data_IF_261686318045
#
_entry.id   IF_261686318045
#
_cell.length_a   1.000
_cell.length_b   1.000
_cell.length_c   1.000
_cell.angle_alpha   90.00
_cell.angle_beta   90.00
_cell.angle_gamma   90.00
#
_symmetry.space_group_name_H-M   'P 1'
#
loop_
_entity.id
_entity.type
_entity.pdbx_description
1 polymer ?
#
# COMPACT_ATOMS: atom_id res chain seq x y z
N UNK A 1 -23.37 9.50 -6.12
CA UNK A 1 -23.25 8.33 -5.81
C UNK A 1 -22.08 8.10 -4.58
N UNK A 2 -22.45 7.30 -3.40
CA UNK A 2 -20.90 7.37 -2.85
C UNK A 2 -20.58 6.00 -2.82
N UNK A 3 -19.39 5.99 -3.24
CA UNK A 3 -18.74 4.52 -2.91
C UNK A 3 -18.53 4.19 -1.95
N UNK A 4 -18.77 2.71 -1.43
CA UNK A 4 -18.58 2.34 -0.02
C UNK A 4 -17.70 1.26 -0.12
N UNK A 5 -16.37 2.12 0.21
CA UNK A 5 -15.40 1.25 0.32
C UNK A 5 -15.13 0.96 1.65
N UNK A 6 -15.25 -0.40 1.84
CA UNK A 6 -15.57 -1.62 3.30
C UNK A 6 -14.18 -1.86 3.54
N UNK A 7 -13.40 -0.80 4.34
CA UNK A 7 -12.09 -1.37 4.71
C UNK A 7 -12.14 -2.92 5.36
N UNK A 8 -12.03 -3.63 4.81
CA UNK A 8 -12.29 -4.88 5.53
C UNK A 8 -11.16 -5.06 6.75
N UNK A 9 -11.32 -4.65 7.90
CA UNK A 9 -10.38 -4.76 9.57
C UNK A 9 -10.60 -6.25 9.33
N UNK A 10 -9.88 -6.78 9.15
CA UNK A 10 -10.16 -8.72 9.23
C UNK A 10 -9.76 -8.66 10.72
N UNK A 11 -10.76 -8.95 11.45
CA UNK A 11 -10.66 -9.74 12.64
C UNK A 11 -10.31 -11.55 12.07
N UNK A 12 -9.47 -12.20 12.07
CA UNK A 12 -9.64 -13.19 11.40
C UNK A 12 -8.97 -14.08 12.79
N UNK A 13 -9.89 -14.84 12.89
CA UNK A 13 -9.83 -16.16 13.80
C UNK A 13 -9.39 -17.75 13.25
N UNK A 14 -9.09 -17.45 12.03
CA UNK A 14 -8.27 -18.49 10.82
C UNK A 14 -6.92 -17.50 10.03
N UNK A 15 -6.22 -18.17 9.53
CA UNK A 15 -5.71 -17.66 8.46
C UNK A 15 -6.15 -17.33 7.31
N UNK A 16 -6.47 -15.95 6.88
CA UNK A 16 -7.37 -15.48 6.38
C UNK A 16 -6.22 -14.88 4.81
N UNK A 17 -6.18 -15.50 4.19
CA UNK A 17 -5.47 -15.53 2.88
C UNK A 17 -5.92 -14.78 1.95
N UNK A 18 -6.11 -13.27 1.68
CA UNK A 18 -6.65 -12.67 0.45
C UNK A 18 -5.69 -12.20 0.13
N UNK A 19 -6.21 -12.67 -1.57
CA UNK A 19 -5.67 -12.77 -2.75
C UNK A 19 -6.54 -11.67 -3.57
N UNK A 20 -6.22 -10.96 -4.58
CA UNK A 20 -6.95 -10.42 -5.52
C UNK A 20 -6.02 -10.60 -6.56
N UNK A 21 -6.86 -10.98 -7.46
CA UNK A 21 -5.70 -11.88 -9.08
C UNK A 21 -6.45 -10.89 -9.44
N UNK A 22 -5.95 -10.37 -11.16
CA UNK A 22 -5.92 -10.07 -12.08
C UNK A 22 -5.46 -10.65 -13.09
N UNK A 23 -5.77 -11.49 -13.53
CA UNK A 23 -5.18 -12.17 -14.65
C UNK A 23 -4.81 -11.18 -16.59
N UNK A 24 -3.59 -11.11 -16.36
CA UNK A 24 -3.02 -11.29 -17.86
C UNK A 24 -1.52 -12.67 -17.94
N UNK A 25 -1.98 -13.06 -19.20
CA UNK A 25 -1.35 -13.91 -19.22
C UNK A 25 0.64 -13.68 -19.47
N UNK A 26 1.44 -13.54 -18.99
CA UNK A 26 2.25 -13.93 -19.49
C UNK A 26 3.47 -15.21 -18.90
N UNK A 27 3.64 -15.87 -19.90
CA UNK A 27 4.40 -17.15 -20.22
C UNK A 27 6.33 -17.06 -20.04
N UNK A 28 7.26 -17.00 -19.14
CA UNK A 28 8.40 -17.88 -19.03
C UNK A 28 9.15 -17.37 -18.33
N UNK A 29 10.27 -17.94 -17.82
CA UNK A 29 10.81 -17.71 -16.33
C UNK A 29 10.33 -17.72 -15.42
N UNK A 30 11.02 -18.03 -14.27
CA UNK A 30 10.74 -17.81 -12.63
C UNK A 30 10.31 -15.79 -12.47
N UNK A 31 9.22 -15.84 -12.31
CA UNK A 31 8.76 -14.10 -12.75
C UNK A 31 9.60 -13.74 -11.44
N UNK A 32 10.51 -12.30 -11.49
CA UNK A 32 11.14 -11.95 -10.28
C UNK A 32 9.65 -11.64 -9.15
N UNK A 33 9.67 -12.25 -8.21
CA UNK A 33 8.87 -11.75 -6.88
C UNK A 33 9.86 -11.33 -5.84
N UNK A 34 9.38 -9.95 -5.30
CA UNK A 34 10.02 -9.26 -4.17
C UNK A 34 9.11 -9.72 -3.05
N UNK A 35 9.83 -9.94 -2.23
CA UNK A 35 9.56 -10.68 -0.76
C UNK A 35 9.98 -9.75 0.53
N UNK A 36 9.09 -8.96 1.24
CA UNK A 36 9.43 -8.49 2.10
C UNK A 36 8.95 -8.62 3.39
N UNK A 37 9.65 -8.59 4.55
CA UNK A 37 9.00 -8.73 6.47
C UNK A 37 8.03 -8.13 6.55
N UNK A 38 6.71 -8.05 6.93
CA UNK A 38 5.82 -7.54 7.98
C UNK A 38 6.07 -7.65 9.63
N UNK A 39 6.32 -6.62 10.35
CA UNK A 39 6.41 -6.52 11.39
C UNK A 39 4.64 -5.86 11.74
N UNK A 40 3.93 -6.47 12.66
CA UNK A 40 3.03 -5.60 13.04
C UNK A 40 1.99 -4.39 11.48
N UNK A 41 2.08 -5.21 10.63
CA UNK A 41 1.22 -5.02 9.80
C UNK A 41 2.07 -4.07 8.76
N UNK A 42 3.57 -3.48 9.21
CA UNK A 42 4.78 -2.26 8.51
C UNK A 42 5.70 -3.35 7.81
N UNK A 43 5.68 -2.84 7.07
CA UNK A 43 6.79 -3.20 6.25
C UNK A 43 7.83 -2.02 5.79
N UNK A 44 9.11 -2.14 6.05
CA UNK A 44 10.21 -1.56 5.57
C UNK A 44 10.82 -0.97 4.13
N UNK A 45 10.90 0.02 3.04
CA UNK A 45 11.17 0.07 2.13
C UNK A 45 12.18 1.10 1.87
N UNK A 46 13.15 1.26 0.84
CA UNK A 46 13.75 2.55 0.66
C UNK A 46 13.42 3.18 -0.42
N UNK A 47 13.40 5.02 0.13
CA UNK A 47 13.46 5.79 -1.32
C UNK A 47 14.19 6.48 -1.21
N UNK A 48 15.18 6.53 -2.50
CA UNK A 48 16.24 8.00 -2.59
C UNK A 48 17.67 7.99 -1.31
N UNK A 49 17.24 6.30 -0.53
CA UNK A 49 18.33 5.46 0.22
C UNK A 49 17.69 5.58 1.53
N UNK A 50 16.61 6.26 1.70
CA UNK A 50 16.35 6.42 3.13
C UNK A 50 15.03 5.68 3.71
N UNK A 51 15.25 4.47 4.77
CA UNK A 51 14.58 3.66 4.88
C UNK A 51 13.07 4.46 5.63
N UNK A 52 12.20 3.49 4.73
CA UNK A 52 10.55 4.05 5.30
C UNK A 52 10.27 3.01 6.04
N UNK A 53 9.10 3.09 6.93
CA UNK A 53 8.65 1.90 7.48
C UNK A 53 6.88 2.28 7.44
N UNK A 54 6.08 1.50 6.36
CA UNK A 54 4.91 2.06 5.94
C UNK A 54 4.01 0.49 6.42
N UNK A 55 2.52 1.01 6.47
CA UNK A 55 1.67 -0.04 7.07
C UNK A 55 0.87 -0.41 5.96
N UNK A 56 1.18 -1.79 5.97
CA UNK A 56 0.34 -2.40 4.52
C UNK A 56 -0.77 -2.46 4.41
N UNK A 57 -1.38 -1.59 3.41
CA UNK A 57 -2.58 -1.60 3.28
C UNK A 57 -3.75 -2.39 2.06
N UNK A 58 -3.98 -3.22 1.73
CA UNK A 58 -5.31 -3.79 0.69
C UNK A 58 -6.11 -2.81 0.33
N UNK A 59 -6.42 -1.90 0.66
CA UNK A 59 -7.74 -1.31 0.28
C UNK A 59 -7.11 0.04 -0.14
N UNK A 60 -5.86 0.71 0.13
CA UNK A 60 -5.06 1.52 -0.25
C UNK A 60 -4.25 1.09 -2.17
N UNK A 61 -4.11 2.28 -2.90
CA UNK A 61 -3.54 2.14 -4.04
C UNK A 61 -2.26 2.22 -4.25
N UNK A 62 -1.75 3.56 -3.71
CA UNK A 62 -0.54 3.88 -3.91
C UNK A 62 0.58 3.80 -2.86
N UNK A 63 1.97 4.40 -3.16
CA UNK A 63 3.11 4.21 -2.23
C UNK A 63 2.78 5.68 -1.29
N UNK A 64 2.94 6.14 -0.49
CA UNK A 64 2.29 7.16 0.20
C UNK A 64 3.47 6.96 1.12
N UNK A 65 4.05 8.32 1.77
CA UNK A 65 5.10 8.63 2.42
C UNK A 65 4.40 9.72 3.70
N UNK A 66 5.01 9.76 4.67
CA UNK A 66 4.67 11.13 5.64
C UNK A 66 5.68 12.03 5.18
N UNK A 67 5.60 13.19 4.73
CA UNK A 67 6.42 14.75 4.70
C UNK A 67 7.03 15.11 6.99
N UNK A 68 8.05 14.39 6.77
CA UNK A 68 8.59 14.31 7.53
C UNK A 68 9.44 15.73 8.06
N UNK A 69 8.97 16.69 7.75
CA UNK A 69 9.54 18.15 8.43
C UNK A 69 8.20 18.70 8.66
N UNK A 70 7.38 18.17 8.39
CA UNK A 70 5.53 18.44 8.68
C UNK A 70 5.57 17.74 9.88
N UNK A 71 5.82 16.04 10.00
CA UNK A 71 5.94 15.57 10.94
C UNK A 71 6.22 15.76 12.27
N UNK A 72 7.50 16.07 12.26
CA UNK A 72 8.49 16.69 13.06
C UNK A 72 7.83 18.04 13.91
N UNK A 73 7.58 18.85 12.92
CA UNK A 73 7.33 20.12 13.27
C UNK A 73 5.62 19.90 14.20
N UNK A 74 4.99 19.25 13.59
CA UNK A 74 3.12 18.67 14.60
C UNK A 74 3.75 18.02 15.88
N UNK A 75 4.74 16.35 15.99
CA UNK A 75 4.94 16.19 17.01
C UNK A 75 6.17 16.05 17.59
N UNK A 76 7.12 16.91 17.63
CA UNK A 76 8.06 17.03 17.58
C UNK A 76 9.62 16.59 17.54
N UNK A 77 10.87 16.97 17.78
CA UNK A 77 11.54 16.29 16.89
C UNK A 77 12.09 14.93 17.11
N UNK A 78 12.51 14.38 16.08
CA UNK A 78 12.39 12.77 16.09
C UNK A 78 11.24 12.06 16.85
N UNK A 79 9.97 12.70 16.76
CA UNK A 79 8.68 12.01 16.12
C UNK A 79 9.12 10.65 15.15
N UNK A 80 9.40 11.05 14.23
CA UNK A 80 9.82 10.67 12.58
C UNK A 80 10.78 8.52 13.41
N UNK A 81 11.76 8.51 13.64
CA UNK A 81 12.36 7.55 14.39
C UNK A 81 11.57 7.10 14.91
N UNK A 82 10.43 6.92 16.17
CA UNK A 82 9.56 6.63 17.58
C UNK A 82 8.47 5.94 17.15
N UNK A 83 7.98 6.36 15.94
CA UNK A 83 6.76 6.26 15.70
C UNK A 83 6.28 5.53 14.48
N UNK A 84 6.78 4.31 13.58
CA UNK A 84 6.31 3.61 12.44
C UNK A 84 6.55 4.58 11.40
N UNK A 85 6.63 5.88 11.47
CA UNK A 85 5.21 7.50 10.68
C UNK A 85 5.73 7.10 9.30
N UNK A 86 6.59 6.55 8.74
CA UNK A 86 6.52 6.12 7.12
C UNK A 86 7.60 7.95 6.54
N UNK A 87 7.77 8.13 7.86
CA UNK A 87 8.03 9.80 7.15
C UNK A 87 9.30 9.76 6.13
N UNK A 88 9.03 10.65 4.96
CA UNK A 88 10.34 10.35 3.92
C UNK A 88 10.99 12.36 4.55
N UNK A 89 12.19 12.24 4.26
CA UNK A 89 12.57 13.53 4.29
C UNK A 89 12.70 14.40 3.23
N UNK A 90 12.19 15.52 2.65
CA UNK A 90 12.62 15.89 0.70
C UNK A 90 14.05 16.17 1.39
N UNK A 91 14.90 15.93 -0.06
CA UNK A 91 15.78 16.63 -0.25
C UNK A 91 16.24 18.24 -0.07
N UNK A 92 17.62 18.94 1.09
CA UNK A 92 16.94 20.08 0.17
C UNK A 92 17.50 20.96 -1.25
N UNK A 93 17.52 20.44 -1.81
CA UNK A 93 17.74 21.15 -3.52
C UNK A 93 16.17 20.74 -4.06
N UNK A 94 15.50 19.94 -3.90
CA UNK A 94 14.32 19.71 -4.04
C UNK A 94 12.94 19.58 -2.74
N UNK A 95 12.95 20.65 -2.58
CA UNK A 95 12.06 20.61 -1.27
C UNK A 95 10.34 19.86 -1.45
N UNK A 96 9.68 19.13 -0.44
CA UNK A 96 8.36 19.08 -0.21
C UNK A 96 7.55 20.68 -0.74
N UNK A 97 6.90 20.67 -1.38
CA UNK A 97 5.69 21.98 -1.43
C UNK A 97 4.44 21.64 -1.83
N UNK A 98 3.97 21.97 -0.82
CA UNK A 98 2.41 21.76 -1.23
C UNK A 98 1.90 22.81 -1.54
N UNK A 99 1.21 22.93 -2.45
CA UNK A 99 0.49 24.08 -2.86
C UNK A 99 -0.37 24.04 -3.52
N UNK A 100 -1.66 24.43 -4.31
CA UNK A 100 -3.03 24.14 -4.48
C UNK A 100 -3.14 23.94 -6.12
N UNK A 101 -1.77 23.76 -6.80
CA UNK A 101 -1.32 23.79 -8.17
C UNK A 101 -0.87 22.09 -8.53
N UNK A 102 0.04 21.66 -6.88
CA UNK A 102 0.55 20.18 -6.90
C UNK A 102 0.03 19.00 -5.81
N UNK A 103 -1.30 20.01 -5.32
CA UNK A 103 -1.87 18.94 -4.31
C UNK A 103 -2.72 18.49 -4.71
N UNK A 104 -2.74 17.28 -4.35
CA UNK A 104 -4.32 16.29 -4.24
C UNK A 104 -5.01 16.31 -3.05
N UNK A 105 -5.95 16.10 -2.61
CA UNK A 105 -6.61 15.68 -1.20
C UNK A 105 -7.52 14.27 -1.65
N UNK A 106 -6.90 13.21 -0.03
CA UNK A 106 -7.86 12.34 0.06
C UNK A 106 -8.76 12.34 0.82
N UNK A 107 -9.50 11.60 1.48
CA UNK A 107 -10.72 11.63 2.46
C UNK A 107 -10.22 10.33 2.86
N UNK A 108 -10.05 9.60 4.32
CA UNK A 108 -10.48 8.25 4.53
C UNK A 108 -11.67 8.66 5.70
N UNK A 109 -11.76 6.95 5.83
CA UNK A 109 -12.46 6.22 7.10
C UNK A 109 -12.18 7.17 8.14
N UNK A 110 -13.42 8.25 8.75
CA UNK A 110 -13.50 8.26 10.32
C UNK A 110 -12.93 9.96 10.18
N UNK A 111 -13.22 10.74 9.18
CA UNK A 111 -13.00 11.82 8.59
C UNK A 111 -11.42 12.37 8.94
N UNK A 112 -10.42 10.91 8.58
CA UNK A 112 -9.30 11.34 8.22
C UNK A 112 -9.02 11.60 7.09
N UNK A 113 -8.04 12.91 6.89
CA UNK A 113 -7.93 13.09 5.29
C UNK A 113 -6.31 13.60 5.15
N UNK A 114 -6.04 13.16 3.85
CA UNK A 114 -4.49 14.03 4.09
C UNK A 114 -4.22 14.94 2.53
N UNK A 115 -3.61 15.42 2.42
CA UNK A 115 -3.16 15.81 1.28
C UNK A 115 -1.87 16.05 0.51
N UNK A 116 -1.78 15.40 -0.90
CA UNK A 116 -0.39 14.75 -1.28
C UNK A 116 -0.11 15.61 -2.17
N UNK A 117 1.25 15.74 -2.53
CA UNK A 117 1.88 15.97 -3.98
C UNK A 117 2.90 14.38 -4.69
N UNK A 118 2.84 14.91 -5.52
CA UNK A 118 3.30 13.57 -6.23
C UNK A 118 5.20 13.68 -6.23
N UNK A 119 5.87 12.91 -6.21
CA UNK A 119 7.61 12.98 -6.39
C UNK A 119 8.04 11.91 -7.12
N UNK A 120 9.10 11.90 -7.63
CA UNK A 120 9.70 10.70 -8.27
C UNK A 120 11.20 10.47 -7.10
N UNK A 121 11.40 9.12 -7.60
CA UNK A 121 12.36 8.14 -6.68
C UNK A 121 13.60 7.20 -6.96
N UNK A 122 14.42 6.73 -6.17
CA UNK A 122 14.84 4.99 -6.35
C UNK A 122 14.25 4.42 -5.49
N UNK A 123 13.25 3.64 -6.05
CA UNK A 123 12.42 2.75 -5.06
C UNK A 123 13.77 1.61 -4.37
N UNK A 124 13.13 1.06 -3.35
CA UNK A 124 14.31 -0.45 -3.16
C UNK A 124 13.23 -1.09 -2.03
N UNK A 125 12.67 -1.82 -2.67
CA UNK A 125 11.86 -3.06 -1.66
C UNK A 125 12.66 -4.50 -1.26
N UNK A 126 13.53 -4.40 -0.33
CA UNK A 126 14.72 -5.07 0.29
C UNK A 126 15.66 -4.99 -0.91
N UNK A 127 16.72 -6.16 -0.99
CA UNK A 127 17.45 -6.33 -2.31
C UNK A 127 17.17 -6.05 -3.93
N UNK A 128 15.76 -5.36 -3.43
CA UNK A 128 15.11 -5.59 -5.47
C UNK A 128 15.19 -3.75 -5.26
N UNK A 129 15.48 -3.46 -6.26
CA UNK A 129 16.11 -1.84 -6.59
C UNK A 129 14.71 -1.22 -7.92
N UNK A 130 14.66 -0.17 -8.33
CA UNK A 130 13.69 0.03 -9.44
C UNK A 130 14.68 0.67 -10.77
N UNK A 131 14.74 0.23 -11.84
CA UNK A 131 16.10 0.77 -12.29
C UNK A 131 16.04 2.70 -12.85
N UNK A 132 14.48 2.63 -12.83
CA UNK A 132 14.56 4.06 -13.15
C UNK A 132 13.74 4.97 -11.77
N UNK A 133 13.48 6.01 -11.87
CA UNK A 133 12.97 6.86 -10.29
C UNK A 133 11.44 6.36 -10.55
N UNK A 134 10.59 6.25 -8.90
CA UNK A 134 9.63 5.69 -8.93
C UNK A 134 8.75 6.31 -8.61
N UNK A 135 7.40 6.80 -8.95
CA UNK A 135 6.84 7.51 -8.71
C UNK A 135 5.82 7.11 -7.35
N UNK A 136 6.10 8.51 -6.12
CA UNK A 136 5.30 8.43 -4.81
C UNK A 136 4.91 9.35 -4.75
N UNK A 137 3.97 9.40 -3.83
CA UNK A 137 3.41 10.31 -2.74
C UNK A 137 3.75 10.54 -1.34
N UNK A 138 3.82 11.85 -1.58
CA UNK A 138 4.58 12.61 -0.14
C UNK A 138 3.00 13.30 0.54
N UNK A 139 2.79 12.81 1.50
CA UNK A 139 1.53 13.61 2.29
C UNK A 139 1.85 13.92 3.65
N UNK A 140 0.93 15.18 4.05
CA UNK A 140 0.78 15.37 4.96
C UNK A 140 -0.87 15.43 5.59
N UNK A 141 -1.25 15.40 7.27
CA UNK A 141 -2.80 15.02 7.54
C UNK A 141 -3.05 16.48 7.62
N UNK A 142 -4.45 16.86 6.66
CA UNK A 142 -5.22 17.86 7.15
C UNK A 142 -6.12 17.98 7.93
N UNK A 143 -6.35 16.57 8.15
CA UNK A 143 -7.18 16.16 9.34
C UNK A 143 -6.93 14.87 10.07
N UNK A 144 -7.03 14.53 11.41
CA UNK A 144 -7.00 12.71 11.33
C UNK A 144 -7.55 12.36 12.51
N UNK A 145 -7.76 11.10 13.11
CA UNK A 145 -8.35 10.30 14.17
C UNK A 145 -7.86 10.98 15.68
N UNK A 146 -8.04 11.73 16.56
CA UNK A 146 -7.71 12.05 17.92
C UNK A 146 -7.18 10.92 18.22
N UNK A 147 -5.71 11.25 19.39
CA UNK A 147 -5.40 9.80 19.61
C UNK A 147 -4.13 9.14 18.75
N UNK A 148 -4.77 8.80 17.28
CA UNK A 148 -3.55 8.35 16.86
C UNK A 148 -2.73 8.84 15.91
N UNK A 149 -1.94 8.75 15.61
CA UNK A 149 -0.49 9.43 14.70
C UNK A 149 -0.87 8.56 13.15
N UNK A 150 -0.76 10.11 12.42
CA UNK A 150 -0.99 9.42 10.87
C UNK A 150 0.57 8.61 10.32
N UNK A 151 0.47 7.63 9.56
CA UNK A 151 1.49 7.05 8.91
C UNK A 151 1.21 6.82 7.43
N UNK A 152 2.85 6.34 6.36
CA UNK A 152 2.88 6.16 5.33
C UNK A 152 1.82 4.66 5.16
N UNK A 153 1.91 5.07 3.77
CA UNK A 153 1.11 3.27 2.98
C UNK A 153 1.95 2.68 2.13
N UNK A 154 1.85 1.49 2.44
CA UNK A 154 2.38 0.42 0.95
C UNK A 154 0.70 0.04 0.39
N UNK A 155 0.46 0.93 -0.16
CA UNK A 155 -0.83 0.35 -1.02
C UNK A 155 -1.18 -0.82 -2.08
N UNK A 156 -2.00 -1.73 -1.48
CA UNK A 156 -1.80 -3.33 -2.25
C UNK A 156 -3.17 -3.61 -3.07
N UNK A 157 -3.65 -2.68 -3.46
CA UNK A 157 -5.12 -2.28 -4.47
C UNK A 157 -4.28 -2.05 -5.20
N UNK A 158 -4.73 -2.93 -6.38
CA UNK A 158 -4.72 -2.90 -8.08
C UNK A 158 -5.85 -2.18 -8.52
N UNK A 159 -6.94 -1.98 -7.66
CA UNK A 159 -7.80 -0.92 -8.10
C UNK A 159 -7.23 0.51 -7.89
N UNK A 160 -6.78 1.38 -8.89
CA UNK A 160 -6.76 2.67 -8.92
C UNK A 160 -8.23 3.22 -8.57
N UNK A 161 -8.61 3.80 -7.78
CA UNK A 161 -10.25 4.52 -7.69
C UNK A 161 -10.33 5.47 -8.84
N UNK A 162 -11.28 5.29 -9.47
CA UNK A 162 -11.99 6.33 -10.28
C UNK A 162 -11.81 7.51 -9.76
N UNK A 163 -11.02 7.76 -9.19
CA UNK A 163 -10.33 9.66 -8.66
C UNK A 163 -10.59 9.76 -9.94
N UNK A 164 -11.19 11.36 -10.09
CA UNK A 164 -11.26 12.26 -11.15
C UNK A 164 -10.04 12.45 -12.21
N UNK A 165 -10.32 12.10 -13.26
CA UNK A 165 -8.95 11.88 -14.34
C UNK A 165 -7.89 13.08 -13.97
N UNK A 166 -7.64 14.23 -13.39
CA UNK A 166 -6.61 14.89 -12.88
C UNK A 166 -5.54 14.41 -11.97
N UNK A 167 -5.42 13.36 -11.14
CA UNK A 167 -4.91 12.41 -10.51
C UNK A 167 -4.61 11.19 -10.96
N UNK A 168 -5.00 10.38 -12.19
CA UNK A 168 -4.82 10.06 -12.67
C UNK A 168 -3.64 10.47 -13.97
N UNK A 169 -3.70 11.50 -14.12
CA UNK A 169 -2.79 12.25 -15.25
C UNK A 169 -1.20 12.60 -14.35
N UNK A 170 -1.03 12.67 -12.94
CA UNK A 170 -0.12 13.21 -12.19
C UNK A 170 0.57 11.75 -11.50
N UNK A 171 -0.06 10.25 -11.88
CA UNK A 171 0.49 9.05 -11.65
C UNK A 171 1.07 8.36 -12.67
N UNK A 172 2.24 8.71 -13.17
CA UNK A 172 2.82 7.97 -14.49
C UNK A 172 3.05 6.77 -14.32
N UNK A 173 2.60 5.64 -13.54
CA UNK A 173 2.91 4.29 -12.47
C UNK A 173 1.67 3.55 -12.44
N UNK A 174 0.43 4.34 -12.44
CA UNK A 174 -1.02 4.08 -11.68
C UNK A 174 -0.94 3.45 -10.38
N UNK A 175 -1.68 2.21 -10.07
CA UNK A 175 -1.40 2.04 -8.55
C UNK A 175 0.21 1.34 -8.57
N UNK A 176 0.54 1.42 -6.88
CA UNK A 176 2.10 0.80 -6.59
C UNK A 176 2.33 -0.39 -7.45
N UNK A 177 1.44 -1.47 -7.40
CA UNK A 177 1.85 -2.73 -8.45
C UNK A 177 1.81 -2.75 -9.32
N UNK A 178 1.09 -1.61 -10.30
CA UNK A 178 1.09 -1.46 -11.58
C UNK A 178 2.38 -0.70 -12.01
N UNK A 179 3.12 0.12 -11.33
CA UNK A 179 4.40 0.77 -11.02
C UNK A 179 5.52 -0.13 -10.93
N UNK A 180 5.11 -1.17 -10.12
CA UNK A 180 6.38 -2.40 -9.96
C UNK A 180 6.65 -3.00 -11.46
N UNK A 181 5.30 -3.24 -12.39
CA UNK A 181 5.30 -3.81 -13.34
C UNK A 181 5.81 -2.92 -14.53
N UNK A 182 5.81 -1.60 -14.60
CA UNK A 182 6.39 -0.87 -15.50
C UNK A 182 7.92 -0.45 -15.16
N UNK A 183 8.00 -0.91 -13.99
CA UNK A 183 10.29 -0.73 -13.53
C UNK A 183 10.54 -2.38 -13.55
N UNK A 184 9.66 -3.12 -14.08
CA UNK A 184 10.51 -4.88 -13.97
C UNK A 184 10.52 -5.34 -13.32
N UNK A 185 10.43 -4.73 -11.85
CA UNK A 185 10.01 -5.29 -10.82
C UNK A 185 9.30 -6.40 -10.22
N UNK A 186 8.54 -6.75 -10.96
CA UNK A 186 7.48 -8.13 -10.98
C UNK A 186 6.91 -7.88 -12.19
N UNK A 187 6.11 -9.46 -12.49
CA UNK A 187 5.85 -9.34 -14.00
C UNK A 187 4.46 -9.65 -13.49
N UNK A 188 3.93 -9.77 -12.46
CA UNK A 188 2.27 -10.05 -11.87
C UNK A 188 1.70 -9.53 -11.30
N UNK A 189 0.65 -8.87 -11.43
CA UNK A 189 -0.43 -8.22 -10.41
C UNK A 189 -0.61 -8.62 -9.67
N UNK A 190 0.18 -9.54 -8.40
CA UNK A 190 -0.43 -10.26 -7.21
C UNK A 190 0.55 -10.25 -6.39
N UNK A 191 -0.37 -10.23 -4.98
CA UNK A 191 0.54 -10.36 -3.70
C UNK A 191 0.45 -11.52 -2.96
N UNK A 192 1.07 -12.25 -1.62
CA UNK A 192 0.66 -13.27 -1.16
C UNK A 192 1.03 -12.78 0.10
N UNK A 193 0.37 -12.29 1.47
CA UNK A 193 0.56 -12.23 2.50
C UNK A 193 0.35 -13.68 3.24
N UNK A 194 1.69 -14.12 4.14
CA UNK A 194 1.72 -15.31 4.91
C UNK A 194 2.24 -15.14 6.24
N UNK A 195 1.26 -15.19 6.76
CA UNK A 195 1.29 -14.63 8.46
C UNK A 195 1.57 -15.83 9.40
N UNK A 196 2.31 -15.83 10.82
CA UNK A 196 2.75 -16.91 11.34
C UNK A 196 1.71 -17.31 12.35
N UNK A 197 1.06 -18.61 12.69
CA UNK A 197 0.17 -19.43 13.52
C UNK A 197 -0.12 -18.19 15.20
N UNK A 198 1.02 -17.93 15.08
CA UNK A 198 0.81 -17.18 16.35
C UNK A 198 0.54 -15.80 16.86
N UNK A 199 0.22 -15.03 15.17
CA UNK A 199 0.27 -13.32 14.65
C UNK A 199 -1.18 -12.81 15.21
N UNK A 200 -2.08 -13.78 15.78
CA UNK A 200 -3.87 -13.52 16.23
C UNK A 200 -4.16 -12.75 17.69
N UNK A 201 -3.17 -12.27 18.22
CA UNK A 201 -2.94 -11.99 19.33
C UNK A 201 -2.98 -10.34 19.21
N UNK A 202 -3.00 -9.95 17.99
CA UNK A 202 -2.60 -8.53 18.08
C UNK A 202 -3.62 -8.10 16.84
N UNK A 203 -4.06 -6.90 17.02
CA UNK A 203 -4.92 -6.22 16.11
C UNK A 203 -4.36 -6.22 14.48
N UNK A 204 -2.57 -6.21 14.06
CA UNK A 204 -1.92 -6.42 13.71
C UNK A 204 -1.02 -7.66 13.09
N UNK A 205 -1.35 -7.94 11.63
CA UNK A 205 -0.45 -9.37 11.03
C UNK A 205 1.25 -9.02 11.25
N UNK A 206 1.80 -9.88 11.87
CA UNK A 206 2.74 -10.09 10.85
C UNK A 206 3.59 -11.80 10.11
N UNK A 207 4.73 -11.68 9.39
CA UNK A 207 4.76 -12.39 8.03
C UNK A 207 5.82 -11.67 7.53
N UNK A 208 5.33 -11.98 6.19
CA UNK A 208 6.09 -12.31 4.90
C UNK A 208 5.32 -11.67 3.75
N UNK A 209 5.20 -10.55 3.13
CA UNK A 209 4.60 -9.93 2.18
C UNK A 209 5.17 -10.47 0.89
N UNK A 210 4.97 -10.89 -0.05
CA UNK A 210 5.65 -11.70 -1.13
C UNK A 210 4.78 -10.85 -2.35
N UNK A 211 5.49 -10.31 -3.63
CA UNK A 211 4.46 -9.58 -4.24
C UNK A 211 5.11 -9.94 -5.79
N UNK A 212 4.16 -10.49 -6.73
CA UNK A 212 4.94 -10.90 -8.02
C UNK A 212 4.64 -12.32 -8.10
N UNK A 213 4.65 -13.20 -7.19
CA UNK A 213 4.32 -14.15 -6.96
C UNK A 213 3.44 -15.20 -7.42
N UNK A 214 4.35 -16.73 -8.41
CA UNK A 214 3.43 -17.60 -8.82
C UNK A 214 2.12 -18.68 -7.50
N UNK A 215 1.53 -18.43 -7.04
CA UNK A 215 0.88 -19.26 -6.41
C UNK A 215 -0.27 -19.69 -6.84
N UNK A 216 0.67 -21.63 -7.42
CA UNK A 216 0.47 -22.31 -8.27
C UNK A 216 -0.59 -23.17 -7.26
N UNK A 217 -2.20 -23.38 -7.85
CA UNK A 217 -2.88 -24.38 -7.44
C UNK A 217 -2.04 -25.60 -7.41
N UNK A 218 -1.42 -25.74 -6.30
CA UNK A 218 -1.30 -27.72 -6.00
C UNK A 218 -2.34 -28.14 -5.28
N UNK A 219 -2.93 -29.51 -5.71
CA UNK A 219 -3.84 -30.53 -5.17
C UNK A 219 -3.75 -30.27 -3.63
N UNK A 220 -2.19 -30.23 -3.28
CA UNK A 220 -1.58 -30.63 -1.58
C UNK A 220 -1.73 -29.34 -0.84
N UNK A 221 -2.12 -28.08 -1.42
CA UNK A 221 -2.44 -26.72 -0.72
C UNK A 221 -3.54 -26.28 -0.17
N UNK A 222 -3.75 -25.74 0.66
CA UNK A 222 -5.34 -25.73 1.59
C UNK A 222 -5.52 -24.31 1.05
N UNK A 223 -5.65 -23.95 0.28
CA UNK A 223 -5.89 -22.23 -0.14
C UNK A 223 -7.26 -22.48 -0.89
N UNK A 224 -7.96 -21.67 -0.63
CA UNK A 224 -9.32 -21.62 -1.28
C UNK A 224 -9.65 -20.40 -1.83
N UNK A 225 -9.87 -20.32 -3.25
CA UNK A 225 -9.47 -19.20 -4.28
C UNK A 225 -11.38 -18.60 -4.74
N UNK A 226 -11.63 -17.62 -3.90
CA UNK A 226 -12.84 -16.71 -4.43
C UNK A 226 -12.25 -16.00 -5.38
N UNK A 227 -13.00 -15.78 -6.48
CA UNK A 227 -13.31 -15.03 -7.91
C UNK A 227 -14.55 -14.22 -7.41
N UNK A 228 -14.59 -13.10 -7.54
CA UNK A 228 -15.59 -12.01 -7.23
C UNK A 228 -15.38 -11.54 -8.93
N UNK A 229 -16.70 -11.65 -9.28
CA UNK A 229 -16.67 -11.69 -10.56
C UNK A 229 -16.56 -9.84 -10.66
N UNK A 230 -16.17 -8.96 -11.14
CA UNK A 230 -16.65 -7.70 -11.53
C UNK A 230 -17.60 -7.52 -11.92
N UNK A 231 -17.98 -6.66 -11.38
CA UNK A 231 -19.65 -5.82 -11.37
C UNK A 231 -20.57 -6.68 -11.06
N UNK A 232 -20.60 -7.72 -10.15
CA UNK A 232 -21.79 -7.95 -9.26
C UNK A 232 -22.03 -7.65 -8.09
N UNK A 233 -23.34 -6.64 -8.11
CA UNK A 233 -23.80 -6.28 -6.68
C UNK A 233 -23.72 -7.22 -5.23
N UNK A 234 -22.93 -7.13 -4.50
CA UNK A 234 -23.10 -8.30 -3.20
C UNK A 234 -24.18 -7.32 -2.91
N UNK A 235 -25.37 -8.24 -2.56
CA UNK A 235 -26.83 -8.53 -2.21
C UNK A 235 -26.12 -9.49 -0.73
N UNK A 236 -25.93 -9.37 0.24
CA UNK A 236 -26.00 -10.19 1.72
C UNK A 236 -27.12 -10.66 2.03
N UNK A 237 -27.61 -11.55 1.38
CA UNK A 237 -28.42 -12.36 1.87
C UNK A 237 -28.27 -13.10 3.19
N UNK A 238 -28.26 -13.42 3.98
CA UNK A 238 -28.01 -13.47 5.54
C UNK A 238 -28.92 -14.69 5.28
N UNK A 239 -28.67 -15.85 6.03
CA UNK A 239 -29.66 -17.00 5.97
C UNK A 239 -30.41 -16.99 6.85
N UNK A 240 -31.50 -16.48 6.73
CA UNK A 240 -32.79 -16.50 7.76
C UNK A 240 -32.70 -17.95 8.42
N UNK A 241 -32.41 -17.66 9.84
CA UNK A 241 -32.44 -18.71 10.41
C UNK A 241 -34.50 -18.85 11.26
#
# INVERSE_FOLDING_TARGET
>A
MASTTMAILLKATLPVFCRVQTERDAAKGAAPAVTMPIDRGFTKVSIDGQAVELLVDTGYWDLVVMDGDWYEEKYGEGACGKAHSGCYFCPKVTPCVFNANTTAKSDFVGNAAIETITRTGMLSLGDHHTPTPFTFRVARATSWIPGVRPHGFLGLSGLSPSLNQSVRNSSVDGSFIEGLMHHNLIHRMSYTLRTGAHAQISDFISGRLTIGDTVTESMESNYSFFHFPYGSEYSPTLPRT
#
